data_IF_941199350827
#
_entry.id   IF_941199350827
#
_cell.length_a   1.000
_cell.length_b   1.000
_cell.length_c   1.000
_cell.angle_alpha   90.00
_cell.angle_beta   90.00
_cell.angle_gamma   90.00
#
_symmetry.space_group_name_H-M   'P 1'
#
loop_
_entity.id
_entity.type
_entity.pdbx_description
1 polymer ?
#
# COMPACT_ATOMS: atom_id res chain seq x y z
N UNK A 1 -4.99 21.43 -6.61
CA UNK A 1 -4.18 20.90 -5.95
C UNK A 1 -4.55 19.03 -5.79
N UNK A 2 -3.87 17.94 -7.04
CA UNK A 2 -4.56 16.55 -6.57
C UNK A 2 -3.66 15.79 -5.99
N UNK A 3 -3.63 15.39 -4.66
CA UNK A 3 -3.21 14.98 -3.95
C UNK A 3 -4.10 13.58 -3.04
N UNK A 4 -3.80 12.23 -3.38
CA UNK A 4 -5.00 11.16 -3.13
C UNK A 4 -3.93 10.40 -2.85
N UNK A 5 -4.59 9.79 -1.26
CA UNK A 5 -4.03 8.21 -1.06
C UNK A 5 -5.57 7.70 -0.84
N UNK A 6 -5.66 6.47 -1.31
CA UNK A 6 -7.17 5.65 -1.43
C UNK A 6 -6.47 4.03 -0.45
N UNK A 7 -7.17 3.85 0.75
CA UNK A 7 -6.87 2.73 1.69
C UNK A 7 -8.40 1.70 2.03
N UNK A 8 -7.74 0.68 2.17
CA UNK A 8 -9.14 0.05 2.86
C UNK A 8 -8.68 -0.96 3.77
N UNK A 9 -9.84 -1.42 4.53
CA UNK A 9 -9.92 -2.86 5.10
C UNK A 9 -8.70 -3.97 5.10
N UNK A 10 -8.16 -4.16 5.34
CA UNK A 10 -7.35 -5.60 5.40
C UNK A 10 -7.41 -6.20 6.63
N UNK A 11 -6.86 -7.64 6.04
CA UNK A 11 -6.88 -8.76 7.17
C UNK A 11 -6.14 -9.57 6.95
N UNK A 12 -4.64 -10.33 7.56
CA UNK A 12 -3.78 -11.21 7.48
C UNK A 12 -3.80 -12.68 8.86
N UNK A 13 -4.08 -13.93 8.49
CA UNK A 13 -4.14 -14.49 9.40
C UNK A 13 -2.57 -14.56 10.14
N UNK A 14 -1.56 -14.30 9.69
CA UNK A 14 -0.19 -13.97 9.75
C UNK A 14 -0.51 -13.31 11.30
N UNK A 15 -1.04 -12.03 11.56
CA UNK A 15 -1.17 -10.83 12.36
C UNK A 15 -2.26 -11.26 13.16
N UNK A 16 -3.16 -12.06 12.70
CA UNK A 16 -4.83 -12.56 13.32
C UNK A 16 -5.85 -11.20 13.92
N UNK A 17 -4.86 -10.16 12.90
CA UNK A 17 -6.00 -8.35 13.28
C UNK A 17 -5.88 -7.93 12.10
N UNK A 18 -7.04 -6.64 12.04
CA UNK A 18 -7.33 -6.26 11.34
C UNK A 18 -6.12 -4.80 10.90
N UNK A 19 -6.73 -4.28 9.63
CA UNK A 19 -5.46 -3.08 9.34
C UNK A 19 -5.87 -2.25 7.76
N UNK A 20 -4.93 -1.75 7.16
CA UNK A 20 -5.06 -1.10 5.97
C UNK A 20 -3.96 -1.63 5.19
N UNK A 21 -4.66 -1.68 4.03
CA UNK A 21 -4.07 -1.35 2.55
C UNK A 21 -3.97 -0.19 1.91
N UNK A 22 -2.69 0.17 1.52
CA UNK A 22 -2.77 1.45 1.17
C UNK A 22 -2.83 0.96 -0.46
N UNK A 23 -3.25 1.36 -1.29
CA UNK A 23 -3.57 0.65 -2.85
C UNK A 23 -3.11 1.78 -3.41
N UNK A 24 -3.47 3.24 -3.38
CA UNK A 24 -2.85 4.40 -4.23
C UNK A 24 -2.52 5.55 -3.09
N UNK A 25 -1.19 6.40 -3.51
CA UNK A 25 -0.82 7.47 -2.92
C UNK A 25 0.09 8.28 -3.75
N UNK A 26 -0.92 9.47 -4.35
CA UNK A 26 -0.42 10.17 -5.63
C UNK A 26 -0.18 11.71 -5.03
N UNK A 27 1.11 12.67 -5.10
CA UNK A 27 1.40 13.54 -5.09
C UNK A 27 1.96 14.39 -6.12
N UNK A 28 0.75 15.12 -6.82
CA UNK A 28 1.59 15.80 -7.92
C UNK A 28 2.94 16.40 -8.01
N UNK A 29 3.48 16.20 -9.01
CA UNK A 29 4.67 16.45 -8.82
C UNK A 29 5.24 18.25 -8.75
N UNK A 30 4.51 19.04 -8.76
CA UNK A 30 5.05 20.29 -8.54
C UNK A 30 4.98 20.30 -7.11
N UNK A 31 4.38 19.51 -6.04
CA UNK A 31 3.96 19.49 -4.75
C UNK A 31 4.92 18.54 -4.05
N UNK A 32 5.72 17.47 -4.82
CA UNK A 32 6.11 16.95 -4.32
C UNK A 32 7.63 17.57 -3.29
N UNK A 33 8.02 16.35 -2.52
CA UNK A 33 9.31 17.24 -1.49
C UNK A 33 8.76 17.94 -0.33
N UNK A 34 7.27 18.53 -0.35
CA UNK A 34 6.88 19.28 0.14
C UNK A 34 6.28 19.05 1.73
N UNK A 35 6.70 17.23 2.12
CA UNK A 35 5.79 16.81 3.37
C UNK A 35 4.41 15.97 3.09
N UNK A 36 4.35 16.06 1.65
CA UNK A 36 2.66 16.17 1.37
C UNK A 36 2.16 14.85 1.74
N UNK A 37 3.21 13.89 1.16
CA UNK A 37 3.18 12.12 1.21
C UNK A 37 3.17 11.89 2.19
N UNK A 38 4.24 12.31 3.40
CA UNK A 38 4.15 11.85 4.60
C UNK A 38 2.55 12.17 5.23
N UNK A 39 2.50 13.77 5.11
CA UNK A 39 1.17 14.04 5.62
C UNK A 39 -0.04 13.01 5.61
N UNK A 40 -0.60 12.75 3.96
CA UNK A 40 -1.36 11.67 3.51
C UNK A 40 -1.31 10.15 4.16
N UNK A 41 -0.03 9.71 4.23
CA UNK A 41 0.22 8.32 4.97
C UNK A 41 0.05 8.40 6.89
N UNK A 42 0.93 9.19 6.97
CA UNK A 42 0.89 9.40 9.23
C UNK A 42 -1.16 9.70 9.01
N UNK A 43 -1.69 10.70 8.52
CA UNK A 43 -3.22 10.25 8.69
C UNK A 43 -3.78 8.84 8.57
N UNK A 44 -3.35 7.90 7.79
CA UNK A 44 -3.93 6.62 7.42
C UNK A 44 -3.29 5.93 8.89
N UNK A 45 -1.96 5.76 9.22
CA UNK A 45 -1.25 5.31 10.13
C UNK A 45 -2.09 5.45 11.35
N UNK A 46 -2.20 7.03 11.72
CA UNK A 46 -2.97 7.34 12.97
C UNK A 46 -4.58 6.98 13.10
N UNK A 47 -5.10 6.98 11.88
CA UNK A 47 -6.59 6.12 12.24
C UNK A 47 -6.67 4.47 12.06
N UNK A 48 -5.37 3.92 11.67
CA UNK A 48 -5.11 2.66 12.11
C UNK A 48 -4.91 2.17 13.72
N UNK A 49 -3.98 3.43 14.16
CA UNK A 49 -3.67 3.30 15.61
C UNK A 49 -4.65 3.43 16.35
N UNK A 50 -5.77 4.39 16.10
CA UNK A 50 -7.25 4.99 16.37
C UNK A 50 -8.07 3.72 16.64
N UNK A 51 -7.91 2.76 15.77
CA UNK A 51 -9.13 1.74 15.27
C UNK A 51 -8.40 0.27 16.28
N UNK A 52 -7.21 0.34 16.73
CA UNK A 52 -6.58 -0.77 17.05
C UNK A 52 -5.91 -1.44 16.46
N UNK A 53 -5.67 -1.04 14.89
CA UNK A 53 -5.41 -1.95 14.42
C UNK A 53 -3.34 -2.25 14.04
N UNK A 54 -3.21 -3.17 13.98
CA UNK A 54 -2.02 -3.36 13.96
C UNK A 54 -1.03 -3.50 13.01
N UNK A 55 -0.82 -2.79 11.57
CA UNK A 55 -0.74 -2.96 10.66
C UNK A 55 -1.30 -1.92 9.72
N UNK A 56 -0.79 -1.06 8.99
CA UNK A 56 -0.45 -0.49 7.52
C UNK A 56 0.21 -0.82 6.36
N UNK A 57 -0.15 -1.66 5.61
CA UNK A 57 0.99 -2.09 4.34
C UNK A 57 0.65 -1.54 2.87
N UNK A 58 1.39 -1.22 2.00
CA UNK A 58 1.07 -1.25 0.84
C UNK A 58 2.85 -1.64 0.11
N UNK A 59 2.09 -1.57 -1.31
CA UNK A 59 3.18 -2.23 -2.39
C UNK A 59 4.15 -0.67 -3.03
N UNK A 60 5.86 -0.81 -2.92
CA UNK A 60 6.54 -0.13 -3.73
C UNK A 60 7.22 -1.06 -4.83
N UNK A 61 7.49 -0.02 -5.87
CA UNK A 61 7.89 -0.63 -7.06
C UNK A 61 9.47 -0.66 -6.60
N UNK A 62 10.41 -1.80 -6.69
CA UNK A 62 11.76 -1.94 -6.33
C UNK A 62 12.73 -0.73 -7.26
N UNK A 63 12.27 -0.54 -8.50
CA UNK A 63 13.54 0.67 -9.20
C UNK A 63 12.74 2.01 -8.61
N UNK A 64 11.94 2.18 -7.42
CA UNK A 64 11.45 3.40 -6.92
C UNK A 64 11.96 3.90 -5.77
N UNK A 65 13.18 3.95 -5.80
CA UNK A 65 14.79 3.94 -4.59
C UNK A 65 14.11 5.61 -3.82
N UNK A 66 14.05 6.33 -4.29
CA UNK A 66 13.32 7.84 -3.97
C UNK A 66 12.13 7.10 -2.79
N UNK A 67 11.24 6.21 -3.13
CA UNK A 67 9.98 5.98 -2.52
C UNK A 67 10.26 4.27 -1.15
N UNK A 68 11.14 4.22 -1.87
CA UNK A 68 11.52 3.38 -0.95
C UNK A 68 12.62 3.67 0.58
N UNK A 69 13.49 4.81 0.03
CA UNK A 69 14.09 4.87 1.31
C UNK A 69 13.13 6.18 1.88
N UNK A 70 12.00 6.91 1.34
CA UNK A 70 11.36 7.60 1.90
C UNK A 70 10.87 6.91 3.09
N UNK A 71 9.94 5.55 2.51
CA UNK A 71 9.09 4.62 3.41
C UNK A 71 10.34 3.99 4.37
N UNK A 72 11.30 3.65 4.16
CA UNK A 72 12.31 3.18 5.23
C UNK A 72 12.80 4.54 6.46
N UNK A 73 12.74 5.57 5.77
CA UNK A 73 12.61 6.68 6.99
C UNK A 73 11.58 6.65 7.77
N UNK A 74 10.53 6.74 7.21
CA UNK A 74 9.55 6.41 8.29
C UNK A 74 9.57 5.18 9.38
N UNK A 75 10.39 4.13 9.23
CA UNK A 75 9.93 2.86 9.91
C UNK A 75 9.67 1.73 9.17
N UNK A 76 9.06 2.01 7.89
CA UNK A 76 8.48 0.88 7.43
C UNK A 76 9.45 -0.25 6.35
N UNK A 77 9.15 -1.49 7.44
CA UNK A 77 9.77 -2.55 6.10
C UNK A 77 9.79 -3.28 5.23
N UNK A 78 10.67 -2.97 4.05
CA UNK A 78 10.22 -3.38 2.62
C UNK A 78 10.03 -5.10 2.71
N UNK A 79 9.69 -5.51 2.83
CA UNK A 79 9.49 -7.18 2.18
C UNK A 79 10.02 -7.56 1.14
N UNK A 80 11.25 -7.61 0.94
CA UNK A 80 11.49 -7.93 -0.71
C UNK A 80 11.33 -9.23 -1.24
N UNK A 81 11.06 -10.18 -0.47
CA UNK A 81 10.56 -11.38 -0.63
C UNK A 81 9.37 -11.87 -1.21
N UNK A 82 8.58 -10.86 -0.66
CA UNK A 82 7.31 -10.93 -1.07
C UNK A 82 6.74 -11.04 -2.16
N UNK A 83 6.30 -11.62 -3.41
CA UNK A 83 5.74 -11.52 -4.26
C UNK A 83 4.26 -11.05 -4.69
N UNK A 84 3.60 -9.76 -5.56
CA UNK A 84 2.69 -9.87 -6.18
C UNK A 84 2.22 -10.90 -6.72
N UNK A 85 1.37 -11.75 -6.88
CA UNK A 85 0.60 -12.82 -7.68
C UNK A 85 -0.53 -12.20 -8.60
N UNK A 86 -0.62 -12.10 -9.71
CA UNK A 86 -1.29 -11.84 -10.66
C UNK A 86 -2.20 -12.43 -11.67
N UNK A 87 -3.21 -12.49 -11.81
CA UNK A 87 -3.83 -13.14 -12.83
C UNK A 87 -5.20 -12.45 -13.25
N UNK A 88 -4.75 -11.94 -15.05
CA UNK A 88 -5.28 -10.98 -15.34
C UNK A 88 -5.77 -11.37 -17.01
N UNK A 89 -6.35 -10.37 -17.69
CA UNK A 89 -6.67 -11.10 -19.52
C UNK A 89 -7.09 -11.98 -19.77
N UNK A 90 -6.72 -12.95 -20.88
CA UNK A 90 -7.38 -14.41 -21.24
C UNK A 90 -6.78 -15.36 -20.20
N UNK A 91 -6.06 -14.99 -19.13
CA UNK A 91 -5.30 -16.44 -18.48
C UNK A 91 -6.63 -16.18 -17.18
N UNK A 92 -6.95 -15.06 -17.02
CA UNK A 92 -8.27 -15.07 -15.59
C UNK A 92 -9.54 -15.17 -16.30
N UNK A 93 -9.72 -14.96 -18.03
CA UNK A 93 -11.23 -15.25 -17.96
C UNK A 93 -11.07 -17.16 -18.36
N UNK A 94 -9.94 -17.99 -18.76
CA UNK A 94 -9.85 -18.78 -18.96
C UNK A 94 -10.09 -19.43 -17.82
N UNK A 95 -9.36 -19.45 -16.59
CA UNK A 95 -9.44 -19.95 -15.34
C UNK A 95 -11.00 -20.02 -14.74
N UNK A 96 -11.49 -18.78 -14.64
CA UNK A 96 -12.74 -18.82 -14.68
C UNK A 96 -13.84 -19.85 -15.32
N UNK A 97 -13.85 -20.43 -16.79
CA UNK A 97 -14.67 -21.01 -17.23
C UNK A 97 -14.36 -22.40 -17.14
N UNK A 98 -12.65 -22.50 -16.62
CA UNK A 98 -12.15 -24.17 -16.23
C UNK A 98 -12.67 -24.58 -15.07
N UNK A 99 -13.41 -24.00 -14.34
CA UNK A 99 -13.55 -24.15 -12.63
C UNK A 99 -14.97 -24.06 -12.96
N UNK A 100 -16.15 -23.80 -13.52
CA UNK A 100 -17.14 -23.48 -13.49
C UNK A 100 -17.83 -24.99 -14.07
#
# INVERSE_FOLDING_TARGET
>A
MKMVIMFMPSYTIFAGKPGFHVEDLQVRECYRRKGFGKMLLSAVVEQAVKMGFKRVEWSVLEWNVSAVKFYEEMGAKVLSEWRVCRLTGDALDAYGDANC
#
